data_IF_360930877972
#
_entry.id   IF_360930877972
#
_cell.length_a   1.000
_cell.length_b   1.000
_cell.length_c   1.000
_cell.angle_alpha   90.00
_cell.angle_beta   90.00
_cell.angle_gamma   90.00
#
_symmetry.space_group_name_H-M   'P 1'
#
loop_
_entity.id
_entity.type
_entity.pdbx_description
1 polymer ?
#
# COMPACT_ATOMS: atom_id res chain seq x y z
N UNK A 1 -14.70 3.55 1.56
CA UNK A 1 -13.86 4.29 2.30
C UNK A 1 -14.30 5.03 2.45
N UNK A 2 -14.28 6.65 1.98
CA UNK A 2 -14.84 8.15 2.56
C UNK A 2 -15.67 7.73 3.64
N UNK A 3 -16.90 7.45 3.28
CA UNK A 3 -18.30 7.08 3.95
C UNK A 3 -18.31 6.53 4.87
N UNK A 4 -17.35 5.23 5.30
CA UNK A 4 -16.77 4.64 5.96
C UNK A 4 -15.65 5.66 7.37
N UNK A 5 -14.84 5.80 6.63
CA UNK A 5 -13.67 6.87 7.41
C UNK A 5 -13.32 7.66 7.72
N UNK A 6 -14.18 8.80 6.42
CA UNK A 6 -13.50 9.77 6.39
C UNK A 6 -13.51 10.55 5.37
N UNK A 7 -12.44 11.76 5.37
CA UNK A 7 -11.81 12.21 4.37
C UNK A 7 -9.94 11.66 4.69
N UNK A 8 -9.93 11.84 5.86
CA UNK A 8 -8.50 10.98 6.34
C UNK A 8 -8.40 9.87 6.02
N UNK A 9 -8.99 9.27 5.25
CA UNK A 9 -8.49 7.78 4.94
C UNK A 9 -8.02 8.07 3.55
N UNK A 10 -8.66 8.27 2.41
CA UNK A 10 -7.44 9.26 1.40
C UNK A 10 -6.17 9.34 1.64
N UNK A 11 -6.04 10.33 1.96
CA UNK A 11 -4.47 10.47 2.55
C UNK A 11 -3.90 9.17 3.07
N UNK A 12 -4.38 8.59 4.20
CA UNK A 12 -3.74 7.11 4.28
C UNK A 12 -3.86 6.48 3.60
N UNK A 13 -4.75 5.75 2.11
CA UNK A 13 -4.43 5.29 1.38
C UNK A 13 -3.89 5.72 0.48
N UNK A 14 -2.95 6.43 0.02
CA UNK A 14 -2.20 7.25 -0.82
C UNK A 14 -1.01 7.12 0.09
N UNK A 15 -0.74 7.22 1.06
CA UNK A 15 0.24 7.15 1.98
C UNK A 15 0.97 5.70 1.94
N UNK A 16 -0.29 4.97 1.99
CA UNK A 16 0.17 2.97 2.04
C UNK A 16 0.61 3.14 0.54
N UNK A 17 -0.16 3.34 -0.32
CA UNK A 17 0.34 3.08 -2.08
C UNK A 17 1.86 4.03 -2.14
N UNK A 18 2.40 4.76 -1.58
CA UNK A 18 3.63 5.53 -1.66
C UNK A 18 4.91 4.49 -0.86
N UNK A 19 4.56 3.86 0.37
CA UNK A 19 5.32 3.33 1.10
C UNK A 19 5.41 2.09 0.58
N UNK A 20 4.10 1.53 -0.13
CA UNK A 20 4.49 -0.01 -1.11
C UNK A 20 5.40 0.26 -2.30
N UNK A 21 5.19 1.16 -3.35
CA UNK A 21 5.91 2.02 -4.22
C UNK A 21 7.64 2.37 -3.95
N UNK A 22 7.22 2.66 -2.56
CA UNK A 22 8.84 3.10 -1.98
C UNK A 22 9.62 1.36 -1.63
N UNK A 23 8.73 0.23 -1.34
CA UNK A 23 9.60 -0.86 -1.09
C UNK A 23 9.16 -1.68 -2.39
N UNK A 24 9.30 -1.17 -3.63
CA UNK A 24 8.98 -1.81 -5.10
C UNK A 24 7.76 -2.26 -5.01
N UNK A 25 6.69 -3.44 -4.65
CA UNK A 25 5.67 -3.46 -5.24
C UNK A 25 4.78 -4.50 -4.04
N UNK A 26 5.15 -4.68 -2.87
CA UNK A 26 4.38 -4.84 -1.51
C UNK A 26 4.57 -4.06 0.02
N UNK A 27 4.56 -4.22 0.98
CA UNK A 27 4.74 -3.65 2.00
C UNK A 27 4.54 -4.96 3.31
N UNK A 28 5.52 -5.29 3.79
CA UNK A 28 5.35 -5.65 4.76
C UNK A 28 4.34 -5.39 5.96
N UNK A 29 3.21 -6.04 6.59
CA UNK A 29 2.20 -5.84 7.38
C UNK A 29 2.38 -6.48 8.43
N UNK A 30 2.20 -6.24 9.43
CA UNK A 30 2.30 -6.73 10.85
C UNK A 30 1.59 -5.45 12.16
N UNK A 31 1.40 -6.06 13.28
CA UNK A 31 0.84 -4.84 14.45
C UNK A 31 2.09 -3.81 14.71
N UNK A 32 2.79 -4.20 14.56
CA UNK A 32 4.58 -3.08 15.14
C UNK A 32 4.39 -2.30 13.74
N UNK A 33 4.33 -3.32 12.19
CA UNK A 33 4.41 -2.37 11.82
C UNK A 33 3.34 -1.30 11.26
N UNK A 34 2.67 -1.58 11.56
CA UNK A 34 1.03 -0.84 11.90
C UNK A 34 1.56 0.33 12.85
N UNK A 35 1.49 0.39 14.05
CA UNK A 35 2.36 1.41 14.77
C UNK A 35 3.40 2.68 14.39
N UNK A 36 4.22 1.45 13.28
CA UNK A 36 5.61 2.34 13.41
C UNK A 36 5.07 3.01 12.11
N UNK A 37 4.02 2.67 11.09
CA UNK A 37 3.49 3.52 10.06
C UNK A 37 3.02 5.13 10.38
N UNK A 38 1.50 4.26 11.07
CA UNK A 38 1.10 5.48 12.03
C UNK A 38 1.80 6.90 12.89
N UNK A 39 2.74 6.26 13.55
CA UNK A 39 4.05 7.01 14.03
C UNK A 39 4.67 8.28 13.00
N UNK A 40 5.15 7.46 11.61
CA UNK A 40 6.00 8.11 11.14
C UNK A 40 5.42 9.03 10.39
N UNK A 41 3.75 9.03 10.43
CA UNK A 41 3.16 9.91 9.19
C UNK A 41 2.25 10.47 10.47
N UNK A 42 2.59 10.65 11.67
CA UNK A 42 2.02 11.40 12.52
C UNK A 42 0.44 11.37 12.91
N UNK A 43 -0.41 9.57 12.65
CA UNK A 43 -1.70 9.70 12.06
C UNK A 43 -1.81 9.43 14.01
N UNK A 44 -3.06 10.11 14.47
CA UNK A 44 -3.28 9.86 15.90
C UNK A 44 -3.83 8.38 16.45
N UNK A 45 -4.15 7.50 15.34
CA UNK A 45 -4.94 6.35 15.67
C UNK A 45 -4.23 5.23 14.54
N UNK A 46 -3.95 4.17 15.62
CA UNK A 46 -2.71 3.19 14.56
C UNK A 46 -4.50 2.27 14.55
N UNK A 47 -5.13 2.00 15.87
CA UNK A 47 -6.42 0.85 15.13
C UNK A 47 -7.35 1.72 14.38
N UNK A 48 -7.78 2.91 13.73
CA UNK A 48 -8.16 3.22 12.77
C UNK A 48 -7.19 2.98 11.45
N UNK A 49 -6.22 2.78 11.20
CA UNK A 49 -5.21 2.34 10.10
C UNK A 49 -5.44 0.74 10.05
N UNK A 50 -5.54 0.48 11.08
CA UNK A 50 -5.23 -1.21 10.83
C UNK A 50 -6.74 -1.45 10.43
N UNK A 51 -8.14 -0.76 11.24
CA UNK A 51 -8.90 -0.90 10.53
C UNK A 51 -9.89 -0.58 8.94
N UNK A 52 -8.93 0.61 8.32
CA UNK A 52 -8.62 0.88 6.67
C UNK A 52 -7.80 -0.37 6.26
N UNK A 53 -6.74 -0.42 6.72
CA UNK A 53 -6.39 -1.76 6.14
C UNK A 53 -7.10 -2.84 5.84
N UNK A 54 -7.62 -3.64 7.22
CA UNK A 54 -8.74 -4.55 6.55
C UNK A 54 -9.75 -4.17 5.83
N UNK A 55 -10.28 -3.69 6.06
CA UNK A 55 -11.04 -3.33 4.90
C UNK A 55 -10.85 -3.03 3.15
N UNK A 56 -9.93 -2.61 3.42
CA UNK A 56 -8.96 -2.33 1.83
C UNK A 56 -8.91 -4.43 1.30
N UNK A 57 -8.04 -5.38 2.36
CA UNK A 57 -8.49 -6.38 2.30
C UNK A 57 -9.98 -7.27 1.88
N UNK A 58 -10.47 -6.99 2.43
CA UNK A 58 -12.05 -7.27 2.59
C UNK A 58 -12.82 -6.87 0.96
N UNK A 59 -12.38 -5.71 0.45
CA UNK A 59 -12.76 -5.13 -0.52
C UNK A 59 -12.23 -5.66 -1.71
N UNK A 60 -11.07 -6.38 -1.53
CA UNK A 60 -10.29 -6.55 -2.58
C UNK A 60 -9.12 -6.32 -3.02
N UNK A 61 -9.09 -4.37 -2.77
CA UNK A 61 -7.99 -3.78 -2.89
C UNK A 61 -6.59 -4.49 -2.35
N UNK A 62 -6.67 -4.64 -1.54
CA UNK A 62 -5.42 -5.88 -1.07
C UNK A 62 -5.67 -7.37 -1.68
N UNK A 63 -4.61 -8.41 -1.75
CA UNK A 63 -4.91 -9.72 -1.96
C UNK A 63 -5.11 -10.78 -0.77
N UNK A 64 -6.14 -10.23 -0.27
CA UNK A 64 -6.33 -11.64 1.11
C UNK A 64 -5.64 -12.18 1.58
N UNK A 65 -5.05 -13.76 0.37
CA UNK A 65 -4.22 -14.95 0.80
C UNK A 65 -2.83 -14.09 0.73
N UNK A 66 -2.25 -13.29 0.23
CA UNK A 66 -1.05 -12.61 0.41
C UNK A 66 -0.43 -12.03 2.06
N UNK A 67 -1.95 -11.49 2.42
CA UNK A 67 -1.97 -10.70 3.32
C UNK A 67 -2.50 -11.65 4.60
N UNK A 68 -2.95 -12.28 4.52
CA UNK A 68 -3.29 -13.71 5.50
C UNK A 68 -1.75 -14.36 5.58
N UNK A 69 -1.45 -15.31 4.42
CA UNK A 69 0.02 -16.18 4.83
C UNK A 69 0.72 -15.28 4.76
N UNK A 70 1.11 -13.97 3.97
CA UNK A 70 2.71 -13.95 3.94
C UNK A 70 2.38 -12.51 4.84
N UNK A 71 2.10 -11.84 5.40
CA UNK A 71 1.55 -10.43 5.97
C UNK A 71 2.14 -9.24 5.26
N UNK A 72 1.82 -9.38 4.00
CA UNK A 72 1.99 -8.39 3.14
C UNK A 72 0.81 -7.63 2.55
N UNK A 73 0.80 -6.25 1.99
CA UNK A 73 0.09 -5.60 1.38
C UNK A 73 0.60 -5.42 -0.10
N UNK A 74 -0.23 -6.45 -0.59
CA UNK A 74 0.16 -5.93 -2.49
C UNK A 74 -1.15 -6.32 -3.23
N UNK A 75 -1.34 -6.38 -4.86
CA UNK A 75 -2.38 -6.96 -5.14
C UNK A 75 -1.80 -7.13 -6.76
N UNK A 76 -2.56 -8.02 -7.28
CA UNK A 76 -1.92 -7.90 -8.94
C UNK A 76 -1.77 -6.85 -10.01
N UNK A 77 -2.62 -5.55 -9.31
CA UNK A 77 -2.71 -4.24 -10.16
C UNK A 77 -1.25 -3.91 -9.43
N UNK A 78 -1.21 -4.01 -8.34
CA UNK A 78 0.03 -3.04 -7.84
C UNK A 78 0.96 -3.42 -8.33
N UNK A 79 1.35 -4.94 -8.33
CA UNK A 79 2.18 -5.55 -9.25
C UNK A 79 2.46 -5.18 -10.57
N UNK A 80 1.32 -5.16 -11.39
CA UNK A 80 1.61 -4.88 -12.63
C UNK A 80 1.58 -3.43 -13.03
N UNK A 81 1.52 -2.33 -12.05
CA UNK A 81 1.60 -1.17 -12.16
C UNK A 81 3.20 -0.70 -12.00
N UNK A 82 3.67 -1.15 -11.24
CA UNK A 82 5.10 -1.52 -10.81
C UNK A 82 5.82 -2.27 -12.11
N UNK A 83 5.53 -2.92 -12.37
CA UNK A 83 6.74 -4.13 -13.19
C UNK A 83 6.33 -3.13 -14.41
N UNK A 84 5.17 -2.35 -14.80
CA UNK A 84 4.77 -1.45 -15.88
C UNK A 84 5.51 0.02 -16.06
N UNK A 85 5.85 0.75 -15.41
CA UNK A 85 6.53 1.83 -14.69
C UNK A 85 8.36 1.37 -14.79
N UNK A 86 8.64 0.40 -14.13
CA UNK A 86 10.34 0.05 -14.37
C UNK A 86 10.62 -0.72 -15.74
N UNK A 87 9.40 -1.06 -16.47
CA UNK A 87 10.26 -1.53 -17.87
C UNK A 87 9.83 -0.05 -18.74
N UNK A 88 9.00 0.73 -18.70
CA UNK A 88 8.80 1.88 -19.03
C UNK A 88 10.29 2.77 -19.15
N UNK A 89 10.84 2.35 -18.00
CA UNK A 89 12.18 3.64 -17.33
C UNK A 89 13.31 3.28 -18.11
N UNK A 90 13.29 1.79 -18.30
CA UNK A 90 14.27 0.85 -19.19
C UNK A 90 14.38 1.29 -20.37
N UNK A 91 12.83 1.50 -21.06
CA UNK A 91 13.40 1.80 -21.93
C UNK A 91 13.44 3.09 -22.77
N UNK A 92 13.08 3.97 -21.80
CA UNK A 92 13.74 5.52 -21.79
C UNK A 92 15.10 5.69 -21.23
N UNK A 93 16.00 4.35 -20.56
CA UNK A 93 17.37 4.80 -21.14
C UNK A 93 18.24 4.17 -22.02
N UNK A 94 17.10 3.62 -23.11
CA UNK A 94 18.23 2.63 -23.80
C UNK A 94 17.64 3.68 -25.04
N UNK A 95 16.91 4.64 -24.95
CA UNK A 95 17.67 6.03 -26.29
C UNK A 95 18.44 6.62 -25.84
N UNK A 96 19.29 6.59 -26.00
CA UNK A 96 20.35 7.52 -26.52
C UNK A 96 20.49 8.45 -27.57
N UNK A 97 19.84 9.76 -27.43
CA UNK A 97 20.42 11.10 -28.10
C UNK A 97 21.30 11.01 -28.66
#
# INVERSE_FOLDING_TARGET
MIAEFGMESVAILLKLQCAIYSNSYYLPWNENRCKIFASKFRMRNAAQLQRIVNWLVDIGYFEQSLYENEGILTSRDIQTQFFGAIARRKKSKSLKY
#
